data_IF_177477792472
#
_entry.id   IF_177477792472
#
_cell.length_a   1.000
_cell.length_b   1.000
_cell.length_c   1.000
_cell.angle_alpha   90.00
_cell.angle_beta   90.00
_cell.angle_gamma   90.00
#
_symmetry.space_group_name_H-M   'P 1'
#
loop_
_entity.id
_entity.type
_entity.pdbx_description
1 polymer ?
#
# COMPACT_ATOMS: atom_id res chain seq x y z
N UNK A 1 -39.59 12.05 -25.03
CA UNK A 1 -37.91 11.68 -24.81
C UNK A 1 -37.49 11.36 -23.36
N UNK A 2 -38.26 12.44 -22.26
CA UNK A 2 -37.89 12.24 -20.87
C UNK A 2 -38.44 10.97 -20.47
N UNK A 3 -39.54 10.43 -20.71
CA UNK A 3 -40.60 9.62 -20.23
C UNK A 3 -39.54 8.58 -20.12
N UNK A 4 -38.57 7.95 -21.31
CA UNK A 4 -38.18 6.65 -21.38
C UNK A 4 -36.22 6.67 -20.43
N UNK A 5 -36.00 8.12 -20.12
CA UNK A 5 -34.66 8.22 -19.26
C UNK A 5 -34.77 7.35 -18.14
N UNK A 6 -35.65 7.65 -17.04
CA UNK A 6 -35.69 6.98 -15.60
C UNK A 6 -35.53 5.56 -15.92
N UNK A 7 -36.10 4.44 -16.49
CA UNK A 7 -35.97 3.66 -16.98
C UNK A 7 -34.53 2.66 -17.84
N UNK A 8 -34.13 3.36 -18.62
CA UNK A 8 -33.05 2.80 -19.21
C UNK A 8 -31.99 3.52 -18.29
N UNK A 9 -31.79 4.62 -17.55
CA UNK A 9 -30.61 5.04 -16.37
C UNK A 9 -30.61 3.88 -15.54
N UNK A 10 -32.07 2.86 -14.60
CA UNK A 10 -32.03 1.94 -14.31
C UNK A 10 -31.65 0.62 -14.51
N UNK A 11 -31.64 0.29 -16.10
CA UNK A 11 -31.16 -0.44 -16.40
C UNK A 11 -29.18 -0.52 -16.65
N UNK A 12 -28.86 0.57 -17.35
CA UNK A 12 -27.49 1.03 -16.92
C UNK A 12 -26.89 0.49 -15.73
N UNK A 13 -27.40 1.63 -14.78
CA UNK A 13 -27.19 0.81 -13.65
C UNK A 13 -27.34 -0.77 -12.90
N UNK A 14 -27.81 -1.00 -13.62
CA UNK A 14 -27.90 -2.68 -13.05
C UNK A 14 -27.15 -3.84 -13.55
N UNK A 15 -26.50 -2.92 -14.81
CA UNK A 15 -25.49 -3.55 -15.26
C UNK A 15 -23.72 -3.63 -15.00
N UNK A 16 -23.63 -2.75 -13.49
CA UNK A 16 -22.53 -2.86 -13.07
C UNK A 16 -22.12 -4.40 -12.64
N UNK A 17 -21.02 -4.64 -13.18
CA UNK A 17 -20.35 -6.34 -13.04
C UNK A 17 -20.06 -5.70 -11.66
N UNK A 18 -19.70 -7.08 -11.05
CA UNK A 18 -18.76 -7.22 -9.98
C UNK A 18 -17.23 -6.17 -9.79
N UNK A 19 -16.87 -4.98 -9.54
CA UNK A 19 -15.80 -4.35 -9.99
C UNK A 19 -14.88 -5.19 -8.75
N UNK A 20 -14.57 -6.87 -8.76
CA UNK A 20 -13.28 -7.06 -7.80
C UNK A 20 -12.09 -6.35 -8.04
N UNK A 21 -11.69 -5.89 -7.17
CA UNK A 21 -10.51 -5.24 -6.80
C UNK A 21 -9.25 -6.23 -7.71
N UNK A 22 -8.85 -6.45 -8.48
CA UNK A 22 -8.55 -7.45 -9.24
C UNK A 22 -6.80 -6.42 -9.21
N UNK A 23 -6.06 -7.16 -8.41
CA UNK A 23 -4.41 -6.84 -8.45
C UNK A 23 -3.88 -6.78 -9.54
N UNK A 24 -2.75 -6.10 -10.39
CA UNK A 24 -2.53 -6.09 -11.82
C UNK A 24 -1.67 -7.53 -11.95
N UNK A 25 -2.20 -8.13 -13.36
CA UNK A 25 -1.47 -9.57 -13.42
C UNK A 25 0.13 -8.93 -13.15
N UNK A 26 0.26 -9.43 -12.59
CA UNK A 26 2.19 -9.63 -12.38
C UNK A 26 2.87 -9.21 -13.90
N UNK A 27 3.51 -8.88 -14.06
CA UNK A 27 4.77 -8.56 -14.89
C UNK A 27 5.71 -9.82 -15.24
N UNK A 28 6.32 -9.66 -16.01
CA UNK A 28 7.84 -11.04 -16.04
C UNK A 28 8.83 -10.86 -15.22
N UNK A 29 8.23 -9.50 -14.58
CA UNK A 29 9.53 -9.11 -13.30
C UNK A 29 8.57 -9.45 -11.92
N UNK A 30 7.78 -10.17 -12.07
CA UNK A 30 6.65 -9.95 -10.93
C UNK A 30 6.34 -8.67 -10.38
N UNK A 31 5.04 -8.94 -9.17
CA UNK A 31 4.57 -7.95 -8.69
C UNK A 31 5.13 -6.35 -9.22
N UNK A 32 4.43 -5.49 -9.43
CA UNK A 32 4.60 -3.98 -9.72
C UNK A 32 4.36 -3.26 -8.99
N UNK A 33 5.38 -3.30 -7.94
CA UNK A 33 5.15 -2.31 -6.51
C UNK A 33 4.36 -2.51 -5.44
N UNK A 34 4.73 -3.53 -4.51
CA UNK A 34 3.86 -3.03 -3.65
C UNK A 34 4.53 -1.92 -2.91
N UNK A 35 3.62 -1.71 -1.08
CA UNK A 35 3.93 -0.93 -0.61
C UNK A 35 3.54 -1.32 1.51
N UNK A 36 4.41 -0.87 2.16
CA UNK A 36 3.91 -1.58 3.48
C UNK A 36 3.98 -0.32 4.30
N UNK A 37 3.21 -0.10 4.88
CA UNK A 37 2.78 1.25 6.41
C UNK A 37 3.03 0.47 7.43
N UNK A 38 4.86 1.07 7.75
CA UNK A 38 5.03 0.67 9.52
C UNK A 38 4.78 2.00 10.40
N UNK A 39 4.40 1.96 11.57
CA UNK A 39 4.27 2.42 12.51
C UNK A 39 5.44 2.28 13.37
N UNK A 40 5.70 3.24 13.49
CA UNK A 40 7.22 2.67 14.47
C UNK A 40 7.80 3.63 15.37
N UNK A 41 8.16 3.27 16.44
CA UNK A 41 8.44 4.24 17.99
C UNK A 41 9.67 5.30 17.35
N UNK A 42 10.37 5.14 16.44
CA UNK A 42 11.60 6.17 15.73
C UNK A 42 11.56 6.04 14.83
N UNK A 43 11.07 7.34 13.63
CA UNK A 43 11.38 7.57 12.12
C UNK A 43 12.45 7.53 12.30
N UNK A 44 13.39 7.93 12.47
CA UNK A 44 14.60 8.37 12.65
C UNK A 44 15.65 7.24 12.46
N UNK A 45 15.59 5.76 13.41
CA UNK A 45 16.10 5.10 14.02
C UNK A 45 15.95 3.92 12.77
N UNK A 46 14.55 4.27 12.26
CA UNK A 46 13.88 3.37 11.32
C UNK A 46 14.98 3.20 9.90
N UNK A 47 15.04 4.69 9.39
CA UNK A 47 15.36 4.88 8.20
C UNK A 47 17.07 4.71 8.75
N UNK A 48 17.72 5.02 9.65
CA UNK A 48 19.52 4.29 9.87
C UNK A 48 19.09 2.81 9.24
N UNK A 49 18.54 2.05 10.25
CA UNK A 49 18.00 0.25 9.90
C UNK A 49 18.05 0.20 8.39
N UNK A 50 17.08 0.81 7.83
CA UNK A 50 16.94 0.38 6.29
C UNK A 50 17.62 0.77 5.26
N UNK A 51 18.71 2.04 5.89
CA UNK A 51 19.38 2.50 4.60
C UNK A 51 20.86 1.29 4.85
N UNK A 52 21.12 1.12 6.10
CA UNK A 52 22.66 0.30 6.61
C UNK A 52 22.50 -0.43 6.07
N UNK A 53 21.41 -1.41 6.39
CA UNK A 53 21.61 -2.95 6.28
C UNK A 53 20.49 -3.73 5.35
N UNK A 54 20.24 -2.32 4.22
CA UNK A 54 18.88 -3.40 3.43
C UNK A 54 19.16 -2.33 1.88
N UNK A 55 20.04 -1.31 2.29
CA UNK A 55 20.36 -0.47 1.19
C UNK A 55 19.20 0.27 0.46
N UNK A 56 18.35 0.77 1.69
CA UNK A 56 16.89 1.76 0.83
C UNK A 56 17.35 2.90 0.71
N UNK A 57 16.68 3.76 -0.17
CA UNK A 57 16.90 5.21 -0.72
C UNK A 57 15.78 5.29 0.00
N UNK A 58 16.30 6.78 0.52
CA UNK A 58 15.67 7.60 1.49
C UNK A 58 14.30 8.28 0.50
N UNK A 59 13.69 8.44 0.36
CA UNK A 59 12.67 9.23 -0.47
C UNK A 59 11.61 10.08 0.07
N UNK A 60 11.39 11.20 -0.22
CA UNK A 60 10.31 12.16 0.59
C UNK A 60 8.82 12.17 -0.66
N UNK A 61 7.76 11.71 0.16
CA UNK A 61 6.38 11.82 -0.88
C UNK A 61 5.23 12.23 0.16
N UNK A 62 5.35 13.70 -0.36
CA UNK A 62 4.50 14.49 0.50
C UNK A 62 4.68 14.51 1.84
N UNK A 63 4.01 14.18 2.96
CA UNK A 63 3.76 14.47 4.59
C UNK A 63 4.82 13.15 5.21
N UNK A 64 5.14 11.79 4.21
CA UNK A 64 5.44 10.87 4.74
C UNK A 64 7.08 10.37 4.01
N UNK A 65 7.52 10.31 5.15
CA UNK A 65 9.26 9.75 4.74
C UNK A 65 9.07 8.14 4.28
N UNK A 66 9.75 7.83 2.95
CA UNK A 66 9.40 6.69 2.82
C UNK A 66 10.84 6.24 1.86
N UNK A 67 10.73 4.77 2.30
CA UNK A 67 12.49 4.08 1.87
C UNK A 67 11.98 3.45 0.64
N UNK A 68 12.68 3.29 -0.46
CA UNK A 68 12.50 2.79 -1.54
C UNK A 68 13.63 1.96 -1.89
N UNK A 69 13.27 0.98 -2.14
CA UNK A 69 13.47 -0.54 -3.10
C UNK A 69 13.42 -0.69 -4.70
N UNK A 70 13.93 -1.55 -5.26
CA UNK A 70 13.79 -1.74 -6.69
C UNK A 70 12.28 -1.97 -7.10
N UNK A 71 11.75 -2.83 -5.51
CA UNK A 71 10.60 -3.63 -6.06
C UNK A 71 9.63 -3.23 -4.84
N UNK A 72 9.60 -2.59 -3.92
CA UNK A 72 8.99 -2.05 -2.67
C UNK A 72 9.37 -0.33 -2.22
N UNK A 73 8.17 0.10 -1.20
CA UNK A 73 8.44 1.02 -0.89
C UNK A 73 7.85 0.61 0.94
N UNK A 74 8.34 0.99 1.95
CA UNK A 74 8.15 1.52 3.13
C UNK A 74 8.00 2.87 3.74
N UNK A 75 6.44 2.54 4.00
CA UNK A 75 6.13 4.34 4.45
C UNK A 75 6.15 4.11 5.82
N UNK A 76 6.91 5.26 6.37
CA UNK A 76 6.94 4.99 8.24
C UNK A 76 6.27 6.43 8.57
N UNK A 77 5.94 5.57 9.81
CA UNK A 77 5.04 6.58 10.50
C UNK A 77 5.09 6.44 12.25
N UNK A 78 5.44 7.83 12.71
CA UNK A 78 5.67 7.85 14.29
C UNK A 78 4.30 7.32 14.66
N UNK A 79 4.34 6.34 15.90
CA UNK A 79 3.27 5.93 16.71
C UNK A 79 3.93 4.77 17.74
N UNK A 80 3.38 5.23 19.47
CA UNK A 80 3.64 4.62 20.67
C UNK A 80 3.26 2.80 20.13
N UNK A 81 3.95 1.84 20.49
CA UNK A 81 3.64 0.62 20.48
C UNK A 81 2.40 0.03 21.51
N UNK A 82 1.71 -0.41 20.99
CA UNK A 82 0.45 -0.90 22.04
C UNK A 82 0.82 -2.25 22.09
N UNK A 83 1.03 -3.27 21.42
CA UNK A 83 1.05 -4.97 21.49
C UNK A 83 2.40 -4.86 20.41
N UNK A 84 3.06 -6.45 20.91
CA UNK A 84 3.98 -6.87 19.97
C UNK A 84 3.67 -7.18 18.76
N UNK A 85 4.83 -7.54 17.83
CA UNK A 85 4.07 -8.11 16.29
C UNK A 85 3.86 -8.76 16.13
N UNK A 86 4.67 -10.14 17.07
CA UNK A 86 3.89 -11.71 16.65
C UNK A 86 2.12 -11.75 17.31
N UNK A 87 1.55 -10.56 18.25
CA UNK A 87 0.08 -10.82 17.89
C UNK A 87 -0.67 -9.65 16.88
N UNK A 88 0.10 -9.21 15.93
CA UNK A 88 -1.06 -8.53 14.85
C UNK A 88 -0.94 -9.32 13.62
N UNK A 89 -1.84 -9.10 13.08
CA UNK A 89 -2.17 -9.83 11.99
C UNK A 89 -0.94 -10.03 11.09
N UNK A 90 -0.09 -9.17 10.86
CA UNK A 90 0.94 -9.28 10.12
C UNK A 90 2.57 -9.07 10.73
N UNK A 91 3.20 -10.37 11.28
CA UNK A 91 4.08 -10.55 12.37
C UNK A 91 5.44 -10.53 11.59
N UNK A 92 5.60 -10.58 10.01
CA UNK A 92 6.32 -10.58 9.53
C UNK A 92 6.49 -10.29 7.97
N UNK A 93 7.40 -9.46 7.11
CA UNK A 93 7.64 -9.40 5.65
C UNK A 93 9.08 -9.97 5.44
N UNK A 94 9.24 -9.76 3.88
CA UNK A 94 10.60 -10.01 3.44
C UNK A 94 10.06 -9.78 2.00
N UNK A 95 10.84 -9.30 1.21
CA UNK A 95 11.59 -8.79 0.16
C UNK A 95 13.01 -9.43 -0.43
#
# INVERSE_FOLDING_TARGET
MKRYLIPFLAIILSWTAPAFGQLAVPTIEGLTYGHVHLNVSDVELHQKLWVEHFDAEIVQKGPLTALKFPNMIILLRGNPPTMGSRETVMDHFGF
#
